data_IF_142085912490
#
_entry.id   IF_142085912490
#
_cell.length_a   1.000
_cell.length_b   1.000
_cell.length_c   1.000
_cell.angle_alpha   90.00
_cell.angle_beta   90.00
_cell.angle_gamma   90.00
#
_symmetry.space_group_name_H-M   'P 1'
#
loop_
_entity.id
_entity.type
_entity.pdbx_description
1 polymer ?
#
# COMPACT_ATOMS: atom_id res chain seq x y z
N UNK A 1 -30.99 13.74 4.58
CA UNK A 1 -29.67 13.57 4.22
C UNK A 1 -29.32 14.51 4.68
N UNK A 2 -27.33 14.68 4.93
CA UNK A 2 -26.76 15.58 4.74
C UNK A 2 -26.51 15.97 3.62
N UNK A 3 -25.87 17.79 3.65
CA UNK A 3 -25.75 18.73 3.10
C UNK A 3 -24.43 18.32 1.88
N UNK A 4 -24.39 18.64 0.55
CA UNK A 4 -22.99 17.76 -0.14
C UNK A 4 -21.98 17.94 0.31
N UNK A 5 -21.85 19.74 0.56
CA UNK A 5 -20.41 20.39 1.75
C UNK A 5 -20.05 19.96 3.19
N UNK A 6 -20.95 18.76 3.29
CA UNK A 6 -20.81 17.55 4.71
C UNK A 6 -20.31 16.45 4.13
N UNK A 7 -19.65 16.29 3.10
CA UNK A 7 -18.55 15.18 2.23
C UNK A 7 -17.86 14.15 2.90
N UNK A 8 -16.81 15.66 4.30
CA UNK A 8 -15.71 15.19 4.67
C UNK A 8 -16.14 14.75 6.29
N UNK A 9 -17.52 14.31 6.55
CA UNK A 9 -18.05 13.77 7.59
C UNK A 9 -19.28 12.87 7.33
N UNK A 10 -19.47 13.02 5.63
CA UNK A 10 -20.45 11.97 5.35
C UNK A 10 -19.99 11.39 3.73
N UNK A 11 -18.99 10.28 3.94
CA UNK A 11 -18.55 9.57 3.13
C UNK A 11 -18.26 8.04 2.79
N UNK A 12 -18.80 7.77 1.90
CA UNK A 12 -18.69 5.95 2.44
C UNK A 12 -17.24 5.37 2.16
N UNK A 13 -16.25 6.53 1.90
CA UNK A 13 -14.82 6.14 2.06
C UNK A 13 -14.01 7.38 2.00
N UNK A 14 -12.59 6.86 2.34
CA UNK A 14 -12.01 8.23 1.82
C UNK A 14 -11.06 6.74 1.07
N UNK A 15 -10.43 7.48 0.31
CA UNK A 15 -9.85 6.32 -0.89
C UNK A 15 -8.49 7.07 -1.71
N UNK A 16 -7.34 6.80 -2.10
CA UNK A 16 -6.17 7.20 -2.20
C UNK A 16 -6.58 8.25 -3.73
N UNK A 17 -5.59 9.14 -4.32
CA UNK A 17 -6.22 9.83 -5.73
C UNK A 17 -5.77 8.94 -6.72
N UNK A 18 -5.84 9.29 -8.08
CA UNK A 18 -5.33 8.98 -9.35
C UNK A 18 -3.63 8.73 -9.09
N UNK A 19 -3.13 7.81 -9.60
CA UNK A 19 -1.85 7.62 -9.82
C UNK A 19 -1.31 7.43 -11.26
N UNK A 20 -0.33 7.98 -11.87
CA UNK A 20 1.00 7.37 -13.09
C UNK A 20 1.54 6.22 -12.96
N UNK A 21 1.36 5.34 -13.36
CA UNK A 21 2.05 3.86 -13.27
C UNK A 21 2.94 3.76 -14.50
N UNK A 22 4.01 3.16 -13.78
CA UNK A 22 5.01 2.88 -14.94
C UNK A 22 5.73 1.45 -14.45
N UNK A 23 7.01 0.94 -15.41
CA UNK A 23 7.49 -0.41 -14.85
C UNK A 23 8.06 0.07 -14.31
N UNK A 24 9.07 -0.77 -13.11
CA UNK A 24 9.57 -0.94 -12.26
C UNK A 24 11.18 -0.28 -13.10
N UNK A 25 11.14 1.02 -13.12
CA UNK A 25 12.43 1.64 -13.82
C UNK A 25 13.54 2.76 -13.43
N UNK A 26 13.80 3.04 -12.43
CA UNK A 26 14.15 4.29 -12.00
C UNK A 26 14.15 5.12 -13.19
N UNK A 27 15.39 5.31 -13.80
CA UNK A 27 15.52 6.22 -15.03
C UNK A 27 14.13 6.42 -16.02
N UNK A 28 13.47 5.58 -16.07
CA UNK A 28 12.32 6.16 -16.71
C UNK A 28 11.14 6.63 -15.69
N UNK A 29 11.19 6.33 -14.81
CA UNK A 29 10.28 6.85 -13.62
C UNK A 29 10.61 8.25 -13.44
N UNK A 30 12.27 9.08 -13.16
CA UNK A 30 12.38 10.48 -13.26
C UNK A 30 12.61 10.87 -14.51
N UNK A 31 12.36 10.70 -15.84
CA UNK A 31 12.08 11.43 -17.08
C UNK A 31 10.92 11.49 -17.21
N UNK A 32 9.59 10.25 -16.64
CA UNK A 32 8.56 11.23 -17.08
C UNK A 32 7.85 11.62 -15.93
N UNK A 33 8.72 12.16 -14.40
CA UNK A 33 8.40 12.83 -13.41
C UNK A 33 8.93 14.18 -14.02
N UNK A 34 9.65 14.33 -14.94
CA UNK A 34 10.65 15.50 -15.09
C UNK A 34 9.92 16.25 -16.47
N UNK A 35 9.19 15.35 -17.44
CA UNK A 35 8.42 15.96 -18.62
C UNK A 35 6.56 16.29 -17.60
N UNK A 36 6.62 15.44 -17.08
CA UNK A 36 5.60 16.22 -15.99
C UNK A 36 5.47 17.12 -15.05
N UNK A 37 6.63 17.37 -14.45
CA UNK A 37 6.78 18.74 -13.71
C UNK A 37 7.02 19.32 -14.70
N UNK A 38 7.63 19.71 -15.58
CA UNK A 38 7.61 20.68 -16.75
C UNK A 38 6.31 21.52 -17.61
N UNK A 39 5.40 20.60 -17.79
CA UNK A 39 4.08 20.96 -18.26
C UNK A 39 3.89 21.36 -17.40
N UNK A 40 3.79 20.82 -16.13
CA UNK A 40 3.14 21.67 -15.18
C UNK A 40 3.36 23.18 -14.75
N UNK A 41 4.63 23.45 -15.19
CA UNK A 41 5.18 25.10 -14.90
C UNK A 41 5.41 25.51 -16.10
N UNK A 42 5.08 25.31 -17.42
CA UNK A 42 5.28 25.83 -18.44
C UNK A 42 3.61 26.01 -18.75
N UNK A 43 2.99 27.05 -18.22
CA UNK A 43 1.91 27.54 -18.43
C UNK A 43 1.27 27.80 -19.96
N UNK A 44 1.93 27.32 -21.16
CA UNK A 44 1.50 27.46 -22.16
C UNK A 44 1.08 26.50 -22.60
N UNK A 45 0.75 25.18 -21.63
CA UNK A 45 -0.52 24.51 -22.11
C UNK A 45 -1.02 23.81 -20.76
N UNK A 46 -2.56 23.49 -20.52
CA UNK A 46 -3.14 23.07 -18.96
C UNK A 46 -3.52 21.79 -19.89
N UNK A 47 -2.64 21.01 -18.93
CA UNK A 47 -3.31 19.65 -18.78
C UNK A 47 -3.92 18.78 -18.09
N UNK A 48 -4.43 19.69 -17.14
CA UNK A 48 -5.57 19.36 -16.69
C UNK A 48 -6.69 19.85 -17.20
N UNK A 49 -7.27 20.29 -18.25
CA UNK A 49 -8.22 21.23 -18.63
C UNK A 49 -8.86 20.75 -20.04
N UNK A 50 -9.37 19.36 -20.05
CA UNK A 50 -10.26 19.09 -21.44
C UNK A 50 -11.54 19.67 -22.14
N UNK A 51 -11.72 21.32 -21.40
CA UNK A 51 -12.78 22.31 -21.94
C UNK A 51 -12.50 22.60 -23.65
N UNK A 52 -11.41 22.48 -23.81
CA UNK A 52 -11.10 23.00 -25.46
C UNK A 52 -11.59 21.45 -26.20
N UNK A 53 -11.84 20.26 -25.95
CA UNK A 53 -11.96 19.19 -26.37
C UNK A 53 -13.71 18.34 -25.84
N UNK A 54 -14.45 19.56 -25.85
CA UNK A 54 -15.73 19.16 -25.31
C UNK A 54 -16.46 18.68 -26.65
N UNK A 55 -17.56 17.14 -26.20
CA UNK A 55 -17.96 17.50 -25.32
C UNK A 55 -17.18 16.45 -23.76
N UNK A 56 -16.03 15.80 -24.55
CA UNK A 56 -15.22 15.27 -23.53
C UNK A 56 -14.84 15.66 -22.05
N UNK A 57 -14.26 14.42 -20.45
CA UNK A 57 -14.05 15.73 -19.73
C UNK A 57 -12.84 14.15 -19.36
N UNK A 58 -12.04 14.89 -18.13
CA UNK A 58 -10.82 14.13 -17.64
C UNK A 58 -10.39 13.39 -18.81
N UNK A 59 -9.94 13.90 -19.74
CA UNK A 59 -8.93 13.54 -20.44
C UNK A 59 -7.09 13.32 -19.95
N UNK A 60 -6.95 11.69 -20.23
CA UNK A 60 -5.94 12.03 -19.89
C UNK A 60 -5.76 11.93 -17.76
N UNK A 61 -5.69 13.10 -18.01
CA UNK A 61 -5.68 13.73 -15.93
C UNK A 61 -7.50 14.06 -15.91
N UNK A 62 -7.93 14.00 -14.49
CA UNK A 62 -9.30 14.49 -14.00
C UNK A 62 -9.04 16.03 -14.35
N UNK A 63 -9.99 16.84 -14.47
CA UNK A 63 -10.30 17.86 -14.90
C UNK A 63 -10.27 18.52 -13.60
N UNK A 64 -10.53 18.17 -12.34
CA UNK A 64 -10.14 18.88 -10.96
C UNK A 64 -9.11 18.68 -10.14
N UNK A 65 -8.16 18.15 -11.24
CA UNK A 65 -6.08 17.95 -10.47
C UNK A 65 -5.89 19.26 -10.37
N UNK A 66 -5.00 19.55 -9.54
CA UNK A 66 -4.20 21.14 -8.70
C UNK A 66 -2.98 20.92 -9.42
N UNK A 67 -2.10 19.56 -8.77
CA UNK A 67 -0.91 19.09 -9.04
C UNK A 67 -1.16 17.93 -9.37
N UNK A 68 0.22 17.20 -9.45
CA UNK A 68 0.97 15.81 -9.24
C UNK A 68 2.12 15.90 -8.38
N UNK A 69 2.06 14.67 -7.42
CA UNK A 69 3.20 14.77 -6.14
C UNK A 69 3.96 13.61 -7.04
N UNK A 70 5.12 13.87 -6.85
CA UNK A 70 5.90 12.94 -6.41
C UNK A 70 6.13 11.22 -5.99
N UNK A 71 5.34 10.41 -5.78
CA UNK A 71 5.54 9.21 -4.85
C UNK A 71 6.86 9.10 -4.51
N UNK A 72 6.95 8.64 -3.00
CA UNK A 72 8.61 8.57 -2.32
C UNK A 72 8.79 7.24 -3.28
N UNK A 73 10.18 7.38 -3.13
CA UNK A 73 10.84 6.05 -3.81
C UNK A 73 10.37 4.48 -3.28
N UNK A 74 10.77 3.62 -4.24
CA UNK A 74 10.24 2.23 -3.23
C UNK A 74 8.58 2.15 -3.20
N UNK A 75 7.70 2.81 -3.13
CA UNK A 75 6.13 2.71 -3.29
C UNK A 75 5.87 2.10 -4.42
N UNK A 76 5.19 0.55 -4.01
CA UNK A 76 4.67 0.09 -4.73
C UNK A 76 2.84 0.11 -5.06
N UNK A 77 1.87 -0.45 -5.54
CA UNK A 77 0.70 -0.46 -5.44
C UNK A 77 0.01 -0.60 -4.15
N UNK A 78 0.52 -1.54 -3.24
CA UNK A 78 0.18 -1.95 -2.15
C UNK A 78 0.24 -0.38 -0.73
N UNK A 79 1.75 -0.35 -1.39
CA UNK A 79 2.36 0.75 0.26
C UNK A 79 1.13 2.15 -0.61
N UNK A 80 0.87 2.49 -1.72
CA UNK A 80 0.34 3.34 -2.71
C UNK A 80 -1.09 3.39 -1.86
N UNK A 81 -1.69 1.80 -2.20
CA UNK A 81 -3.04 1.59 -2.02
C UNK A 81 -3.69 1.93 -0.13
N UNK A 82 -2.47 1.29 0.09
CA UNK A 82 -2.92 1.28 1.94
C UNK A 82 -3.76 -0.29 1.99
N UNK A 83 -3.14 -0.80 3.33
CA UNK A 83 -3.72 -1.80 3.88
C UNK A 83 -5.30 -2.47 3.82
N UNK A 84 -6.15 -1.05 4.15
CA UNK A 84 -7.48 -1.18 4.25
C UNK A 84 -7.81 -0.94 3.05
N UNK A 85 -7.86 -0.12 2.01
CA UNK A 85 -8.12 -0.29 0.49
C UNK A 85 -8.38 -1.81 -0.37
N UNK A 86 -6.16 -2.29 0.08
CA UNK A 86 -6.09 -3.63 -0.69
C UNK A 86 -6.99 -4.73 0.05
N UNK A 87 -7.41 -4.36 1.27
CA UNK A 87 -8.15 -5.84 1.83
C UNK A 87 -9.71 -5.52 1.55
N UNK A 88 -10.50 -4.35 1.40
CA UNK A 88 -11.46 -4.20 0.60
C UNK A 88 -10.98 -5.07 -0.75
N UNK A 89 -10.07 -4.69 -1.47
CA UNK A 89 -10.53 -5.04 -3.08
C UNK A 89 -10.14 -6.53 -3.27
N UNK A 90 -9.15 -6.90 -1.79
CA UNK A 90 -9.03 -8.41 -1.70
C UNK A 90 -10.34 -9.46 -1.64
N UNK A 91 -10.96 -8.78 -0.16
CA UNK A 91 -12.15 -9.26 -0.08
C UNK A 91 -13.13 -9.39 -1.10
N UNK A 92 -13.48 -8.49 -2.04
CA UNK A 92 -14.19 -8.20 -3.08
C UNK A 92 -13.78 -9.32 -3.90
N UNK A 93 -12.40 -9.61 -4.60
CA UNK A 93 -11.82 -10.62 -5.20
C UNK A 93 -12.27 -12.28 -4.43
N UNK A 94 -12.11 -12.12 -3.12
CA UNK A 94 -12.25 -13.16 -2.37
C UNK A 94 -13.22 -14.05 -1.77
N UNK A 95 -14.53 -13.20 -2.44
CA UNK A 95 -16.01 -13.95 -2.50
C UNK A 95 -16.05 -14.87 -3.61
N UNK A 96 -14.85 -15.29 -4.34
CA UNK A 96 -14.03 -16.83 -5.11
C UNK A 96 -13.49 -17.36 -4.42
N UNK A 97 -12.88 -17.46 -2.94
CA UNK A 97 -12.00 -18.33 -2.12
C UNK A 97 -11.74 -18.08 -0.75
N UNK A 98 -12.53 -19.34 -0.21
CA UNK A 98 -12.84 -19.63 0.95
C UNK A 98 -12.02 -18.97 2.12
N UNK A 99 -12.75 -18.92 3.39
CA UNK A 99 -12.70 -18.34 4.35
C UNK A 99 -11.84 -18.79 5.51
N UNK A 100 -10.71 -19.42 5.20
CA UNK A 100 -9.59 -20.21 5.87
C UNK A 100 -8.48 -19.31 6.78
N UNK A 101 -9.17 -18.07 6.94
CA UNK A 101 -8.17 -17.07 7.99
C UNK A 101 -7.31 -17.80 9.10
N UNK A 102 -6.66 -18.48 9.01
CA UNK A 102 -5.74 -19.26 9.87
C UNK A 102 -5.63 -18.27 11.17
N UNK A 103 -5.66 -18.91 12.32
CA UNK A 103 -5.70 -18.05 13.96
C UNK A 103 -4.28 -17.85 14.39
N UNK A 104 -3.40 -18.07 13.34
CA UNK A 104 -1.40 -18.02 13.83
C UNK A 104 -1.34 -16.81 13.55
N UNK A 105 -0.54 -16.75 14.45
CA UNK A 105 0.36 -15.28 13.99
C UNK A 105 1.90 -15.11 13.34
N UNK A 106 1.57 -14.42 12.37
CA UNK A 106 2.70 -15.03 11.19
C UNK A 106 3.61 -14.04 11.66
N UNK A 107 4.82 -14.24 12.32
CA UNK A 107 5.68 -13.75 12.67
C UNK A 107 6.69 -13.32 11.52
N UNK A 108 7.77 -12.34 11.14
CA UNK A 108 8.36 -11.67 10.44
C UNK A 108 9.62 -12.07 10.90
N UNK A 109 10.70 -12.71 10.42
CA UNK A 109 12.08 -12.65 10.93
C UNK A 109 13.02 -12.46 10.19
N UNK A 110 13.80 -11.06 10.72
CA UNK A 110 14.89 -10.68 9.58
C UNK A 110 16.37 -11.52 9.34
N UNK A 111 16.45 -12.33 8.10
CA UNK A 111 17.77 -13.01 7.82
C UNK A 111 17.30 -14.07 8.53
N UNK A 112 18.77 -15.14 8.10
CA UNK A 112 18.77 -16.70 8.10
C UNK A 112 18.70 -16.88 9.82
N UNK A 113 19.15 -15.75 10.55
CA UNK A 113 19.67 -16.03 12.24
C UNK A 113 18.31 -16.19 13.15
N UNK A 114 17.11 -14.83 12.73
CA UNK A 114 16.21 -14.77 13.21
C UNK A 114 15.37 -16.17 12.66
N UNK A 115 15.39 -16.21 11.13
CA UNK A 115 14.36 -17.45 10.57
C UNK A 115 14.72 -18.91 11.20
N UNK A 116 15.67 -18.95 11.68
CA UNK A 116 16.08 -20.33 12.46
C UNK A 116 15.65 -20.30 14.05
N UNK A 117 15.90 -19.33 14.36
CA UNK A 117 15.18 -19.20 15.86
C UNK A 117 13.61 -18.99 15.98
N UNK A 118 13.05 -18.19 14.89
CA UNK A 118 11.50 -18.68 14.67
C UNK A 118 11.08 -20.04 14.51
N UNK A 119 11.69 -20.54 13.59
CA UNK A 119 11.20 -21.67 13.49
C UNK A 119 11.36 -22.71 14.59
N UNK A 120 11.86 -22.69 15.33
CA UNK A 120 12.11 -23.12 16.55
C UNK A 120 10.87 -22.97 17.73
N UNK A 121 10.65 -21.36 17.81
CA UNK A 121 9.78 -21.07 18.16
C UNK A 121 8.12 -21.31 17.66
N UNK A 122 8.00 -21.69 16.71
CA UNK A 122 6.95 -22.30 15.47
C UNK A 122 6.20 -23.69 16.38
N UNK A 123 7.09 -24.31 16.32
CA UNK A 123 7.22 -25.87 16.51
C UNK A 123 6.79 -26.00 18.46
N UNK A 124 6.94 -24.44 18.96
CA UNK A 124 6.99 -24.54 20.71
C UNK A 124 5.57 -24.15 20.81
N UNK A 125 5.24 -23.52 19.87
CA UNK A 125 4.07 -22.31 20.43
C UNK A 125 2.64 -22.83 20.13
N UNK A 126 2.16 -24.16 20.46
CA UNK A 126 0.96 -24.39 20.96
C UNK A 126 1.43 -25.54 22.45
N UNK A 127 1.15 -24.69 23.47
CA UNK A 127 0.85 -25.05 24.70
C UNK A 127 -0.04 -24.24 25.44
N UNK A 128 -1.29 -24.15 25.69
CA UNK A 128 -1.93 -23.47 26.92
C UNK A 128 -3.56 -23.49 26.26
N UNK A 129 -4.38 -23.67 27.48
CA UNK A 129 -5.96 -24.08 28.12
C UNK A 129 -6.03 -22.69 28.13
N UNK A 130 -6.82 -22.34 26.32
CA UNK A 130 -7.67 -21.27 26.39
C UNK A 130 -7.23 -20.63 25.15
N UNK A 131 -6.91 -20.62 24.18
CA UNK A 131 -6.43 -20.77 22.47
C UNK A 131 -5.67 -20.84 21.89
N UNK A 132 -5.97 -21.14 20.23
CA UNK A 132 -4.72 -21.69 19.44
C UNK A 132 -3.61 -20.27 19.14
N UNK A 133 -2.81 -19.94 19.80
CA UNK A 133 -1.97 -18.49 19.71
C UNK A 133 -0.73 -19.43 18.75
N UNK A 134 -0.92 -20.05 17.89
CA UNK A 134 0.29 -20.86 16.83
C UNK A 134 0.62 -19.55 16.10
N UNK A 135 2.25 -19.42 16.41
CA UNK A 135 3.11 -18.78 15.88
C UNK A 135 3.57 -19.36 14.15
N UNK A 136 3.86 -18.61 13.23
CA UNK A 136 3.92 -19.34 11.78
C UNK A 136 5.06 -17.94 11.57
N UNK A 137 6.17 -18.89 10.68
CA UNK A 137 7.01 -18.19 10.48
C UNK A 137 7.18 -17.47 8.93
N UNK A 138 7.09 -16.10 8.61
CA UNK A 138 7.93 -15.62 7.73
C UNK A 138 9.04 -14.97 8.01
N UNK A 139 10.19 -14.83 6.45
CA UNK A 139 11.26 -13.99 6.60
C UNK A 139 11.56 -13.45 5.50
N UNK A 140 12.16 -11.94 6.42
CA UNK A 140 13.07 -11.19 4.87
C UNK A 140 13.90 -10.88 5.22
N UNK A 141 14.51 -10.21 4.10
CA UNK A 141 15.89 -9.61 4.18
C UNK A 141 16.37 -8.47 4.92
N UNK A 142 15.63 -7.46 5.49
CA UNK A 142 15.45 -6.01 5.90
C UNK A 142 14.21 -6.05 7.07
N UNK A 143 13.96 -5.70 7.99
CA UNK A 143 13.24 -4.90 9.19
C UNK A 143 12.46 -4.06 7.79
N UNK A 144 12.63 -3.32 6.84
CA UNK A 144 11.55 -2.42 5.97
C UNK A 144 10.90 -3.20 5.21
N UNK A 145 11.67 -5.07 4.93
CA UNK A 145 10.92 -5.57 3.89
C UNK A 145 9.67 -6.53 4.87
N UNK A 146 10.07 -6.63 6.02
CA UNK A 146 9.04 -6.93 7.06
C UNK A 146 7.92 -6.33 7.43
N UNK A 147 8.35 -4.83 7.52
CA UNK A 147 7.05 -3.68 7.78
C UNK A 147 6.04 -3.86 6.29
N UNK A 148 7.14 -3.84 5.24
CA UNK A 148 6.30 -3.85 3.79
C UNK A 148 5.21 -5.01 3.91
N UNK A 149 5.39 -6.59 4.21
CA UNK A 149 4.95 -7.85 4.36
C UNK A 149 3.55 -7.57 5.70
N UNK A 150 4.05 -7.03 6.53
CA UNK A 150 3.39 -6.46 7.54
C UNK A 150 2.08 -5.73 7.01
N UNK A 151 2.23 -5.07 6.16
CA UNK A 151 1.44 -4.01 5.48
C UNK A 151 0.62 -4.80 4.55
N UNK A 152 1.33 -5.15 3.92
CA UNK A 152 0.51 -6.19 3.01
C UNK A 152 -0.26 -7.45 3.80
N UNK A 153 -0.52 -7.53 4.60
CA UNK A 153 -0.84 -9.18 5.40
C UNK A 153 -0.37 -10.06 5.19
N UNK A 154 0.97 -9.96 4.61
CA UNK A 154 1.73 -11.59 4.65
C UNK A 154 2.35 -11.70 6.27
N UNK A 155 2.58 -10.92 7.11
CA UNK A 155 3.01 -10.97 8.41
C UNK A 155 2.04 -10.38 9.56
N UNK A 156 2.39 -10.71 10.25
CA UNK A 156 1.57 -9.56 11.77
C UNK A 156 2.78 -8.85 12.31
N UNK A 157 3.94 -9.59 12.33
CA UNK A 157 4.87 -8.82 13.54
C UNK A 157 5.65 -8.70 13.50
N UNK A 158 6.74 -7.87 13.91
CA UNK A 158 8.83 -8.14 13.53
C UNK A 158 8.53 -7.50 15.02
N UNK A 159 10.14 -7.94 15.74
CA UNK A 159 10.89 -7.40 16.48
C UNK A 159 11.63 -6.44 15.87
N UNK A 160 11.68 -5.19 16.52
CA UNK A 160 12.37 -3.84 16.12
C UNK A 160 13.02 -3.52 16.86
N UNK A 161 14.44 -2.85 16.79
CA UNK A 161 15.31 -1.74 18.17
C UNK A 161 14.57 -0.25 17.95
N UNK A 162 14.69 0.72 18.63
CA UNK A 162 14.12 1.42 19.24
C UNK A 162 14.50 2.97 18.09
N UNK A 163 15.55 2.36 17.72
CA UNK A 163 16.31 3.04 16.56
C UNK A 163 15.78 2.81 15.33
N UNK A 164 14.94 1.84 14.61
CA UNK A 164 14.43 1.47 13.90
C UNK A 164 12.92 1.27 13.43
N UNK A 165 12.62 2.26 14.78
CA UNK A 165 11.00 2.27 15.25
C UNK A 165 10.30 4.04 14.23
N UNK A 166 11.33 4.56 13.92
CA UNK A 166 11.18 5.81 13.39
C UNK A 166 11.58 6.18 11.79
N UNK A 167 11.70 4.69 10.88
CA UNK A 167 11.88 4.74 9.54
C UNK A 167 11.12 3.94 8.99
#
# INVERSE_FOLDING_TARGET
>A
GAPIDNYKTCSLARVPAHAVVTRKDPQLADLIWQSLDRVQTDHSFNLFSSEAYAPAKNLMFKDSTVKLVRVPPNTDSFLYLGANYMSIVHSLKKEQASDDASPAIRWCAVGHAETAKCDIWSINSVSGEGGTTSIECQSAPSVEECLKKIMRKEADAVAVDGGQVFT
#
